data_IF_082932038197
#
_entry.id   IF_082932038197
#
_cell.length_a   1.000
_cell.length_b   1.000
_cell.length_c   1.000
_cell.angle_alpha   90.00
_cell.angle_beta   90.00
_cell.angle_gamma   90.00
#
_symmetry.space_group_name_H-M   'P 1'
#
loop_
_entity.id
_entity.type
_entity.pdbx_description
1 polymer ?
#
# COMPACT_ATOMS: atom_id res chain seq x y z
N UNK A 1 -28.81 -4.64 -4.00
CA UNK A 1 -28.10 -5.26 -3.39
C UNK A 1 -26.42 -4.71 -2.90
N UNK A 2 -26.29 -4.37 -2.28
CA UNK A 2 -25.20 -3.48 -1.27
C UNK A 2 -24.08 -4.03 -1.63
N UNK A 3 -23.85 -5.16 -2.45
CA UNK A 3 -22.45 -5.97 -1.98
C UNK A 3 -21.62 -5.57 -3.22
N UNK A 4 -21.32 -4.28 -3.13
CA UNK A 4 -20.10 -3.84 -4.12
C UNK A 4 -18.61 -4.82 -3.87
N UNK A 5 -17.86 -5.19 -4.33
CA UNK A 5 -16.80 -6.50 -4.17
C UNK A 5 -15.89 -5.89 -3.04
N UNK A 6 -15.40 -6.44 -2.69
CA UNK A 6 -14.69 -5.61 -1.16
C UNK A 6 -13.14 -5.24 -1.71
N UNK A 7 -12.47 -5.56 -2.92
CA UNK A 7 -11.61 -5.38 -3.31
C UNK A 7 -11.76 -3.64 -4.47
N UNK A 8 -13.10 -3.47 -5.01
CA UNK A 8 -13.63 -2.45 -5.37
C UNK A 8 -13.58 -1.03 -4.88
N UNK A 9 -14.21 -1.80 -3.07
CA UNK A 9 -14.45 -0.73 -2.41
C UNK A 9 -12.94 -0.06 -1.55
N UNK A 10 -12.20 -1.44 -1.42
CA UNK A 10 -10.53 -0.89 -1.56
C UNK A 10 -10.09 -0.45 -2.14
N UNK A 11 -10.62 0.09 -3.59
CA UNK A 11 -9.47 0.33 -4.78
C UNK A 11 -8.15 -0.51 -4.98
N UNK A 12 -8.19 -2.08 -5.02
CA UNK A 12 -7.39 -2.37 -4.62
C UNK A 12 -7.88 -3.76 -5.96
N UNK A 13 -6.27 -3.57 -6.92
CA UNK A 13 -6.51 -4.80 -8.00
C UNK A 13 -6.40 -6.42 -7.58
N UNK A 14 -7.11 -7.54 -8.23
CA UNK A 14 -7.39 -8.68 -7.54
C UNK A 14 -5.83 -9.42 -7.36
N UNK A 15 -4.92 -8.88 -8.68
CA UNK A 15 -3.49 -9.48 -8.61
C UNK A 15 -2.95 -8.81 -7.82
N UNK A 16 -3.08 -7.39 -7.38
CA UNK A 16 -2.27 -6.56 -6.17
C UNK A 16 -2.91 -7.23 -5.13
N UNK A 17 -3.74 -7.55 -4.51
CA UNK A 17 -4.24 -8.32 -3.33
C UNK A 17 -3.97 -9.43 -3.32
N UNK A 18 -3.39 -10.35 -4.38
CA UNK A 18 -2.75 -11.72 -4.15
C UNK A 18 -1.49 -11.31 -3.51
N UNK A 19 -0.89 -10.54 -4.49
CA UNK A 19 0.55 -10.28 -4.05
C UNK A 19 0.55 -10.24 -2.44
N UNK A 20 -0.37 -8.95 -2.01
CA UNK A 20 -0.55 -8.52 -0.94
C UNK A 20 -0.34 -9.62 0.00
N UNK A 21 -1.30 -10.76 0.03
CA UNK A 21 -1.77 -11.72 0.84
C UNK A 21 -0.53 -12.89 0.78
N UNK A 22 -0.14 -13.14 -0.31
CA UNK A 22 0.93 -14.27 -0.05
C UNK A 22 2.47 -14.36 -0.10
N UNK A 23 2.64 -12.94 -0.40
CA UNK A 23 4.17 -11.90 -0.58
C UNK A 23 4.13 -10.77 0.15
N UNK A 24 3.82 -10.56 1.12
CA UNK A 24 3.60 -9.08 2.01
C UNK A 24 5.36 -8.95 2.33
N UNK A 25 5.79 -9.55 3.27
CA UNK A 25 7.38 -9.64 3.51
C UNK A 25 7.95 -10.10 2.74
N UNK A 26 7.88 -10.48 1.38
CA UNK A 26 8.91 -10.35 0.37
C UNK A 26 8.85 -8.85 -0.42
N UNK A 27 7.88 -8.37 -0.09
CA UNK A 27 7.48 -6.94 -0.93
C UNK A 27 7.94 -5.85 0.00
N UNK A 28 7.32 -5.66 0.82
CA UNK A 28 7.62 -4.52 2.26
C UNK A 28 8.47 -5.01 3.25
N UNK A 29 9.35 -4.25 3.24
CA UNK A 29 10.15 -4.05 4.43
C UNK A 29 10.51 -3.35 5.10
N UNK A 30 9.11 -2.23 5.24
CA UNK A 30 9.30 -0.95 6.01
C UNK A 30 8.01 -0.86 6.44
N UNK A 31 7.19 0.75 6.53
CA UNK A 31 5.85 1.23 6.16
C UNK A 31 5.35 1.01 4.75
N UNK A 32 4.09 1.03 5.00
CA UNK A 32 3.35 0.81 3.79
C UNK A 32 1.77 1.53 4.03
N UNK A 33 1.07 1.62 2.69
CA UNK A 33 0.37 2.46 3.02
C UNK A 33 0.18 3.40 1.73
N UNK A 34 -0.67 4.41 1.76
CA UNK A 34 -1.08 5.43 0.31
C UNK A 34 0.15 6.17 0.57
N UNK A 35 0.31 6.92 -1.11
CA UNK A 35 1.36 8.08 -0.83
C UNK A 35 1.72 8.92 0.09
N UNK A 36 0.02 9.74 0.54
CA UNK A 36 -0.06 11.06 1.07
C UNK A 36 0.31 10.01 2.62
N UNK A 37 -0.10 9.36 3.31
CA UNK A 37 0.29 8.14 4.46
C UNK A 37 1.49 8.55 4.92
N UNK A 38 2.48 7.53 3.66
CA UNK A 38 3.74 7.34 3.53
C UNK A 38 4.66 8.78 3.81
N UNK A 39 4.06 9.61 2.93
CA UNK A 39 4.62 11.30 3.27
C UNK A 39 4.39 11.41 4.61
N UNK A 40 3.59 11.46 5.49
CA UNK A 40 2.99 12.10 6.69
C UNK A 40 4.23 11.37 7.62
N UNK A 41 3.78 10.06 7.00
CA UNK A 41 4.66 9.25 8.15
C UNK A 41 6.43 9.40 7.80
N UNK A 42 7.23 9.83 6.96
CA UNK A 42 8.54 9.86 6.79
C UNK A 42 8.64 11.42 7.26
N UNK A 43 8.06 12.88 7.05
CA UNK A 43 7.97 13.74 7.65
C UNK A 43 7.92 13.85 9.07
N UNK A 44 7.14 13.26 9.71
CA UNK A 44 6.74 13.27 11.17
C UNK A 44 7.76 12.12 11.71
N UNK A 45 8.83 11.74 11.12
CA UNK A 45 10.10 10.66 11.56
C UNK A 45 11.34 11.31 11.58
N UNK A 46 11.32 12.24 10.55
CA UNK A 46 12.46 12.84 10.12
C UNK A 46 13.14 12.12 8.91
N UNK A 47 12.89 11.18 8.72
CA UNK A 47 12.71 10.10 7.65
C UNK A 47 12.65 10.76 6.13
N UNK A 48 14.04 10.99 5.14
CA UNK A 48 14.12 11.44 3.97
C UNK A 48 13.97 10.93 3.05
N UNK A 49 14.15 9.53 3.62
CA UNK A 49 13.82 8.38 2.33
C UNK A 49 12.09 8.08 2.95
N UNK A 50 11.71 7.53 1.84
CA UNK A 50 10.38 7.02 1.45
C UNK A 50 10.47 5.16 0.93
N UNK A 51 10.76 4.27 1.86
CA UNK A 51 10.97 3.16 1.75
C UNK A 51 9.54 2.46 1.05
N UNK A 52 9.75 1.77 0.39
CA UNK A 52 8.43 1.42 -0.47
C UNK A 52 7.26 2.08 -0.83
N UNK A 53 7.83 3.53 -1.28
CA UNK A 53 6.90 4.28 -1.74
C UNK A 53 6.12 3.72 -3.09
N UNK A 54 7.25 3.21 -4.19
CA UNK A 54 7.06 3.17 -5.49
C UNK A 54 6.40 1.68 -5.74
N UNK A 55 6.61 1.07 -4.83
CA UNK A 55 5.77 -0.55 -4.64
C UNK A 55 4.65 -0.25 -4.00
N UNK A 56 4.02 1.20 -3.28
CA UNK A 56 2.73 1.36 -2.42
C UNK A 56 1.99 2.41 -3.56
N UNK A 57 2.85 3.36 -4.30
CA UNK A 57 1.99 3.55 -5.37
C UNK A 57 1.46 2.73 -6.59
N UNK A 58 2.24 1.79 -6.56
CA UNK A 58 1.93 0.51 -7.37
C UNK A 58 0.96 -0.14 -6.84
N UNK A 59 0.64 -0.67 -5.65
CA UNK A 59 -0.03 -1.47 -5.08
C UNK A 59 -1.86 -0.92 -4.46
N UNK A 60 -1.55 0.80 -4.12
CA UNK A 60 -2.52 1.07 -3.80
C UNK A 60 -3.06 2.54 -4.52
N UNK A 61 -2.47 3.20 -5.57
CA UNK A 61 -3.03 3.74 -6.08
C UNK A 61 -2.37 4.95 -5.89
#
# INVERSE_FOLDING_TARGET
SDSQPLLTRLQIEPENWFKLTTRFTKVFHGAVGRKQAMTDYCERLGKKRRTNLVQCERLFG
#
